data_IF_408580161703
#
_entry.id   IF_408580161703
#
_cell.length_a   1.000
_cell.length_b   1.000
_cell.length_c   1.000
_cell.angle_alpha   90.00
_cell.angle_beta   90.00
_cell.angle_gamma   90.00
#
_symmetry.space_group_name_H-M   'P 1'
#
loop_
_entity.id
_entity.type
_entity.pdbx_description
1 polymer ?
#
# COMPACT_ATOMS: atom_id res chain seq x y z
N UNK A 1 -38.59 -17.56 35.61
CA UNK A 1 -37.04 -16.56 34.77
C UNK A 1 -37.16 -17.15 33.46
N UNK A 2 -36.96 -16.12 32.32
CA UNK A 2 -37.18 -16.43 31.29
C UNK A 2 -35.44 -16.11 30.91
N UNK A 3 -34.90 -16.97 30.98
CA UNK A 3 -33.22 -16.50 29.85
C UNK A 3 -33.59 -15.70 28.39
N UNK A 4 -33.51 -14.17 28.14
CA UNK A 4 -33.09 -13.70 27.28
C UNK A 4 -32.18 -14.57 26.57
N UNK A 5 -31.96 -14.99 25.58
CA UNK A 5 -30.87 -15.58 24.34
C UNK A 5 -30.35 -13.87 23.39
N UNK A 6 -29.30 -13.71 23.82
CA UNK A 6 -28.18 -12.35 23.07
C UNK A 6 -28.38 -13.11 21.62
N UNK A 7 -29.26 -12.42 20.70
CA UNK A 7 -29.09 -12.85 19.64
C UNK A 7 -27.91 -12.03 19.14
N UNK A 8 -26.94 -12.81 18.28
CA UNK A 8 -25.83 -12.15 17.93
C UNK A 8 -26.22 -11.50 16.83
N UNK A 9 -25.41 -10.40 17.18
CA UNK A 9 -26.06 -9.02 15.86
C UNK A 9 -24.82 -9.13 15.21
N UNK A 10 -24.92 -9.87 14.13
CA UNK A 10 -23.88 -9.77 12.97
C UNK A 10 -24.16 -8.56 12.95
N UNK A 11 -23.78 -7.34 13.14
CA UNK A 11 -23.26 -6.33 11.75
C UNK A 11 -23.30 -6.39 10.76
N UNK A 12 -23.98 -6.49 9.45
CA UNK A 12 -23.82 -6.78 8.33
C UNK A 12 -22.21 -5.70 8.29
N UNK A 13 -21.50 -6.46 7.47
CA UNK A 13 -20.06 -5.21 6.94
C UNK A 13 -20.57 -4.50 5.92
N UNK A 14 -21.29 -3.60 6.00
CA UNK A 14 -21.81 -2.86 5.19
C UNK A 14 -20.59 -2.28 4.57
N UNK A 15 -20.57 -2.17 3.04
CA UNK A 15 -19.71 -1.72 1.74
C UNK A 15 -19.20 -0.48 1.94
N UNK A 16 -18.40 -0.26 3.06
CA UNK A 16 -18.56 1.10 3.43
C UNK A 16 -17.23 2.16 2.32
N UNK A 17 -17.01 1.80 1.37
CA UNK A 17 -16.35 2.15 0.23
C UNK A 17 -17.21 2.16 -1.16
N UNK A 18 -18.50 2.14 -0.50
CA UNK A 18 -19.55 1.89 -1.77
C UNK A 18 -19.33 3.14 -2.85
N UNK A 19 -19.50 3.81 -3.69
CA UNK A 19 -19.06 4.49 -4.62
C UNK A 19 -17.57 5.74 -4.62
N UNK A 20 -16.40 4.60 -3.45
CA UNK A 20 -14.93 5.23 -3.31
C UNK A 20 -14.41 5.08 -4.50
N UNK A 21 -13.36 5.68 -5.23
CA UNK A 21 -12.44 4.76 -5.98
C UNK A 21 -10.95 4.86 -5.53
N UNK A 22 -10.45 4.01 -5.86
CA UNK A 22 -9.57 3.40 -4.97
C UNK A 22 -7.84 2.85 -6.40
N UNK A 23 -6.88 3.69 -5.88
CA UNK A 23 -5.74 3.30 -7.05
C UNK A 23 -5.15 2.52 -6.09
N UNK A 24 -4.26 1.40 -6.54
CA UNK A 24 -3.14 0.69 -5.59
C UNK A 24 -2.21 0.60 -6.67
N UNK A 25 -1.04 1.62 -6.11
CA UNK A 25 -0.04 1.10 -7.54
C UNK A 25 1.00 -0.20 -7.33
N UNK A 26 1.59 -1.14 -7.90
CA UNK A 26 2.17 -1.91 -7.65
C UNK A 26 1.41 -3.30 -7.42
N UNK A 27 -0.41 -3.41 -8.05
CA UNK A 27 -1.61 -4.30 -7.42
C UNK A 27 -1.54 -5.28 -7.94
N UNK A 28 -0.46 -5.90 -9.30
CA UNK A 28 -0.41 -7.16 -9.60
C UNK A 28 -0.21 -8.34 -8.79
N UNK A 29 0.36 -8.04 -7.59
CA UNK A 29 0.49 -9.09 -7.08
C UNK A 29 0.95 -8.79 -5.10
N UNK A 30 0.77 -9.89 -4.58
CA UNK A 30 1.43 -9.42 -2.84
C UNK A 30 0.60 -8.61 -2.45
N UNK A 31 1.18 -7.76 -1.48
CA UNK A 31 0.56 -6.84 -0.31
C UNK A 31 -0.42 -6.05 -1.35
N UNK A 32 -0.34 -5.28 -2.47
CA UNK A 32 -0.85 -4.42 -3.79
C UNK A 32 -2.08 -5.37 -3.96
N UNK A 33 -2.14 -6.56 -4.25
CA UNK A 33 -2.75 -7.35 -4.79
C UNK A 33 -4.02 -7.37 -3.23
N UNK A 34 -3.74 -8.11 -2.28
CA UNK A 34 -4.19 -8.40 -1.00
C UNK A 34 -4.99 -6.76 -0.54
N UNK A 35 -4.38 -5.64 -1.29
CA UNK A 35 -4.96 -4.12 -0.62
C UNK A 35 -6.45 -3.96 -1.65
N UNK A 36 -5.74 -4.31 -3.07
CA UNK A 36 -7.02 -4.55 -4.03
C UNK A 36 -8.43 -4.82 -3.74
N UNK A 37 -8.07 -6.13 -3.51
CA UNK A 37 -8.99 -7.34 -3.49
C UNK A 37 -9.51 -6.81 -1.77
N UNK A 38 -9.17 -6.17 -0.37
CA UNK A 38 -9.72 -6.06 0.30
C UNK A 38 -10.47 -4.60 0.01
N UNK A 39 -10.35 -3.64 -0.67
CA UNK A 39 -10.86 -2.43 -1.06
C UNK A 39 -12.28 -2.89 -1.55
N UNK A 40 -12.07 -3.64 -2.71
CA UNK A 40 -12.91 -3.92 -3.57
C UNK A 40 -14.02 -4.64 -2.92
N UNK A 41 -13.61 -5.67 -1.67
CA UNK A 41 -14.60 -6.79 -1.02
C UNK A 41 -15.66 -5.26 -0.27
N UNK A 42 -14.61 -3.93 0.30
CA UNK A 42 -15.59 -3.18 0.71
C UNK A 42 -16.48 -1.96 0.40
N UNK A 43 -16.64 -2.61 -1.63
CA UNK A 43 -17.35 -1.73 -2.13
C UNK A 43 -17.03 -0.70 -3.10
N UNK A 44 -15.36 -0.56 -2.99
CA UNK A 44 -14.69 0.36 -3.79
C UNK A 44 -14.67 0.06 -5.42
N UNK A 45 -14.41 0.60 -6.38
CA UNK A 45 -14.18 0.54 -7.86
C UNK A 45 -12.52 0.88 -7.49
N UNK A 46 -11.22 -0.22 -8.17
CA UNK A 46 -10.51 -0.50 -7.74
C UNK A 46 -9.46 -0.21 -8.87
N UNK A 47 -8.62 0.55 -9.25
CA UNK A 47 -8.14 1.01 -10.63
C UNK A 47 -6.75 -0.20 -9.92
N UNK A 48 -5.86 -1.33 -10.41
CA UNK A 48 -5.05 -1.74 -10.55
C UNK A 48 -3.89 -1.33 -11.28
N UNK A 49 -2.70 -0.75 -10.81
CA UNK A 49 -1.61 -0.71 -11.62
C UNK A 49 -0.61 -1.33 -11.38
N UNK A 50 -0.35 -2.28 -12.39
CA UNK A 50 0.98 -2.60 -12.56
C UNK A 50 1.89 -2.03 -13.96
N UNK A 51 3.24 -2.10 -13.73
CA UNK A 51 4.11 -1.57 -14.68
C UNK A 51 4.22 -2.93 -15.82
N UNK A 52 5.01 -4.15 -16.07
CA UNK A 52 5.23 -5.05 -16.57
C UNK A 52 4.38 -6.35 -16.49
N UNK A 53 3.64 -6.53 -15.30
CA UNK A 53 2.90 -8.02 -15.34
C UNK A 53 1.82 -7.35 -15.85
N UNK A 54 1.11 -7.40 -17.01
CA UNK A 54 -0.58 -7.39 -17.13
C UNK A 54 -1.05 -8.13 -17.04
N UNK A 55 -0.91 -9.31 -16.84
CA UNK A 55 -1.66 -10.68 -17.01
C UNK A 55 -1.78 -11.03 -16.05
N UNK A 56 -0.72 -10.74 -14.75
CA UNK A 56 -1.17 -10.92 -13.08
C UNK A 56 -2.40 -9.73 -12.52
N UNK A 57 -2.31 -8.74 -13.34
CA UNK A 57 -2.88 -7.60 -12.76
C UNK A 57 -4.32 -7.71 -13.78
N UNK A 58 -4.68 -8.81 -14.83
CA UNK A 58 -6.04 -8.53 -15.12
C UNK A 58 -6.53 -10.04 -14.51
N UNK A 59 -5.46 -10.84 -13.96
CA UNK A 59 -6.16 -11.72 -12.78
C UNK A 59 -6.94 -11.54 -11.52
N UNK A 60 -5.78 -10.05 -11.13
CA UNK A 60 -6.30 -9.74 -10.02
C UNK A 60 -7.78 -9.15 -10.31
N UNK A 61 -8.42 -7.73 -11.54
CA UNK A 61 -9.20 -7.33 -11.75
C UNK A 61 -10.48 -8.12 -12.13
N UNK A 62 -9.86 -9.60 -12.64
CA UNK A 62 -10.88 -10.28 -12.84
C UNK A 62 -11.69 -11.25 -11.75
N UNK A 63 -10.62 -11.18 -10.77
CA UNK A 63 -11.23 -11.69 -9.35
C UNK A 63 -11.89 -10.88 -8.49
N UNK A 64 -11.97 -9.23 -8.65
CA UNK A 64 -12.73 -8.33 -8.16
C UNK A 64 -14.11 -7.69 -9.02
N UNK A 65 -14.22 -8.25 -9.96
CA UNK A 65 -14.70 -8.34 -11.22
C UNK A 65 -15.74 -9.36 -10.96
N UNK A 66 -15.42 -10.77 -10.44
CA UNK A 66 -16.33 -12.20 -10.66
C UNK A 66 -16.87 -11.94 -9.19
N UNK A 67 -16.51 -11.21 -8.02
CA UNK A 67 -17.07 -11.16 -6.85
C UNK A 67 -17.79 -9.69 -7.10
N UNK A 68 -18.50 -9.57 -7.76
CA UNK A 68 -19.11 -8.10 -8.20
C UNK A 68 -18.81 -6.69 -7.94
N UNK A 69 -17.76 -6.71 -7.79
CA UNK A 69 -16.92 -5.79 -7.78
C UNK A 69 -16.65 -4.89 -8.87
N UNK A 70 -16.68 -3.41 -9.07
CA UNK A 70 -15.54 -2.96 -10.77
C UNK A 70 -14.19 -2.47 -10.24
N UNK A 71 -13.41 -2.43 -11.22
CA UNK A 71 -12.23 -2.76 -11.47
C UNK A 71 -11.45 -2.64 -12.73
N UNK A 72 -10.61 -1.82 -12.99
CA UNK A 72 -9.56 -1.55 -14.34
C UNK A 72 -7.87 -1.93 -14.06
N UNK A 73 -7.35 -2.28 -14.97
CA UNK A 73 -6.08 -2.30 -15.02
C UNK A 73 -5.76 -1.43 -16.12
N UNK A 74 -4.22 -0.25 -14.75
CA UNK A 74 -3.39 0.62 -15.83
C UNK A 74 -2.26 0.43 -15.93
N UNK A 75 -1.33 0.04 -17.14
CA UNK A 75 -0.44 -0.34 -17.16
C UNK A 75 0.67 1.11 -16.94
N UNK A 76 1.25 1.28 -15.98
CA UNK A 76 2.25 2.73 -15.98
C UNK A 76 3.47 2.30 -15.34
N UNK A 77 4.62 2.76 -15.74
CA UNK A 77 5.99 2.61 -14.57
C UNK A 77 5.95 4.24 -13.94
N UNK A 78 5.43 3.76 -12.21
CA UNK A 78 4.98 4.89 -11.47
C UNK A 78 6.54 5.74 -11.04
N UNK A 79 7.92 4.70 -11.18
CA UNK A 79 8.82 5.64 -11.10
C UNK A 79 9.93 6.91 -12.23
N UNK A 80 8.40 6.79 -13.60
CA UNK A 80 8.68 7.80 -14.48
C UNK A 80 7.68 8.83 -13.82
N UNK A 81 8.58 10.15 -13.80
CA UNK A 81 7.44 11.31 -13.12
C UNK A 81 6.15 11.48 -14.63
N UNK A 82 6.38 11.18 -15.43
CA UNK A 82 5.36 11.15 -16.70
C UNK A 82 4.16 10.10 -16.92
N UNK A 83 4.88 9.25 -16.47
CA UNK A 83 3.99 7.83 -16.33
C UNK A 83 3.11 7.72 -15.49
N UNK A 84 3.88 8.24 -13.95
CA UNK A 84 3.42 8.37 -12.84
C UNK A 84 1.96 9.66 -13.54
N UNK A 85 2.20 10.68 -13.75
CA UNK A 85 1.11 11.37 -13.67
C UNK A 85 -0.19 10.90 -14.85
N UNK A 86 0.08 10.50 -15.85
CA UNK A 86 -0.44 10.08 -16.96
C UNK A 86 -1.55 8.81 -16.56
N UNK A 87 -0.74 7.82 -15.34
CA UNK A 87 -1.82 6.96 -14.26
C UNK A 87 -2.81 7.19 -13.91
N UNK A 88 -2.63 8.64 -13.23
CA UNK A 88 -3.91 9.48 -12.51
C UNK A 88 -4.62 9.86 -13.19
N UNK A 89 -3.94 11.06 -14.26
CA UNK A 89 -4.78 11.04 -15.79
C UNK A 89 -5.87 10.26 -16.17
N UNK A 90 -5.28 8.99 -16.16
CA UNK A 90 -6.27 7.95 -17.20
C UNK A 90 -7.14 7.63 -15.92
N UNK A 91 -6.89 7.12 -14.94
CA UNK A 91 -7.29 6.79 -13.73
C UNK A 91 -8.67 7.47 -13.47
N UNK A 92 -8.78 9.02 -13.05
CA UNK A 92 -9.08 10.15 -13.13
C UNK A 92 -10.47 10.38 -14.66
N UNK A 93 -9.67 10.05 -15.94
CA UNK A 93 -10.88 10.23 -17.35
C UNK A 93 -11.81 9.31 -16.71
N UNK A 94 -11.45 7.57 -16.35
CA UNK A 94 -12.08 6.23 -16.23
C UNK A 94 -13.18 6.79 -14.98
N UNK A 95 -13.02 6.73 -13.56
CA UNK A 95 -13.55 7.31 -12.49
C UNK A 95 -14.37 8.34 -12.16
N UNK A 96 -13.61 9.16 -12.84
CA UNK A 96 -13.89 11.06 -12.21
C UNK A 96 -12.88 11.61 -11.07
N UNK A 97 -12.42 10.83 -11.11
CA UNK A 97 -11.55 10.99 -9.90
C UNK A 97 -10.61 9.74 -8.66
N UNK A 98 -9.93 9.98 -7.99
CA UNK A 98 -9.25 8.94 -7.28
C UNK A 98 -9.76 9.57 -5.61
N UNK A 99 -10.29 9.04 -4.85
CA UNK A 99 -11.00 9.17 -3.49
C UNK A 99 -9.92 8.46 -2.54
N UNK A 100 -8.85 7.05 -2.71
CA UNK A 100 -8.08 6.21 -2.32
C UNK A 100 -6.97 6.22 -2.86
N UNK A 101 -5.48 6.81 -2.33
CA UNK A 101 -3.88 6.67 -3.62
C UNK A 101 -3.84 5.58 -2.38
N UNK A 102 -3.17 4.22 -2.61
CA UNK A 102 -2.58 3.29 -1.82
C UNK A 102 -1.02 3.33 -2.70
N UNK A 103 -0.44 4.05 -1.93
CA UNK A 103 1.21 3.50 -2.54
C UNK A 103 2.21 2.82 -2.33
N UNK A 104 1.96 1.44 -3.50
CA UNK A 104 2.30 0.34 -2.92
C UNK A 104 3.84 -0.14 -3.52
N UNK A 105 3.76 0.17 -4.68
CA UNK A 105 4.78 -0.10 -5.75
C UNK A 105 6.42 0.20 -5.30
N UNK A 106 6.97 -0.79 -5.11
CA UNK A 106 8.70 -0.41 -4.52
C UNK A 106 9.21 -1.73 -4.85
N UNK A 107 10.35 -1.86 -5.02
CA UNK A 107 11.55 -2.95 -5.40
C UNK A 107 12.92 -2.91 -4.53
N UNK A 108 13.69 -3.83 -4.06
CA UNK A 108 15.10 -3.85 -3.63
C UNK A 108 15.85 -4.05 -4.79
N UNK A 109 17.13 -3.71 -4.04
CA UNK A 109 18.72 -3.44 -4.58
C UNK A 109 19.92 -3.80 -3.85
N UNK A 110 19.62 -4.86 -3.17
CA UNK A 110 20.73 -4.80 -2.11
C UNK A 110 21.87 -5.45 -2.42
N UNK A 111 22.39 -4.55 -1.68
CA UNK A 111 24.23 -4.60 -1.96
C UNK A 111 24.80 -3.74 -0.93
N UNK A 112 25.71 -4.34 -0.27
CA UNK A 112 26.38 -3.23 1.11
C UNK A 112 26.78 -2.35 0.41
N UNK A 113 27.09 -0.99 1.35
CA UNK A 113 27.10 0.12 0.85
C UNK A 113 28.64 0.31 -0.17
N UNK A 114 29.74 -0.69 0.11
CA UNK A 114 30.74 -0.39 -0.29
C UNK A 114 30.76 -1.16 -2.20
N UNK A 115 29.66 -1.44 -2.53
CA UNK A 115 29.28 -2.88 -3.83
C UNK A 115 27.91 -1.76 -4.25
N UNK A 116 26.94 -0.96 -3.34
CA UNK A 116 26.22 -0.25 -4.27
C UNK A 116 26.43 1.09 -5.58
N UNK A 117 26.47 0.64 -6.33
CA UNK A 117 26.56 1.41 -7.45
C UNK A 117 25.12 2.61 -7.39
N UNK A 118 25.56 4.07 -8.14
CA UNK A 118 24.83 4.75 -8.01
C UNK A 118 23.23 4.10 -8.57
N UNK A 119 23.39 3.70 -9.63
CA UNK A 119 22.18 2.76 -10.77
C UNK A 119 21.07 2.37 -9.68
N UNK A 120 21.52 1.34 -8.85
CA UNK A 120 21.11 1.13 -7.78
C UNK A 120 20.56 1.63 -6.54
N UNK A 121 20.75 2.84 -6.58
CA UNK A 121 20.65 3.92 -5.30
C UNK A 121 19.45 4.37 -6.01
N UNK A 122 20.02 4.97 -7.16
CA UNK A 122 18.60 5.78 -8.20
C UNK A 122 17.47 5.20 -8.68
N UNK A 123 17.26 4.02 -9.06
CA UNK A 123 16.10 2.68 -9.08
C UNK A 123 15.43 2.74 -7.94
N UNK A 124 15.92 2.59 -7.11
CA UNK A 124 15.49 2.48 -5.41
C UNK A 124 14.37 3.18 -5.30
N UNK A 125 15.67 4.24 -5.12
CA UNK A 125 14.84 6.01 -4.87
C UNK A 125 13.74 6.49 -5.62
N UNK A 126 13.70 6.12 -7.07
CA UNK A 126 13.02 6.64 -7.83
C UNK A 126 11.66 5.61 -7.83
N UNK A 127 11.65 4.17 -7.90
CA UNK A 127 10.65 3.24 -7.40
C UNK A 127 9.60 3.48 -6.23
N UNK A 128 10.51 3.40 -5.03
CA UNK A 128 10.05 3.90 -3.86
C UNK A 128 9.06 4.70 -3.27
N UNK A 129 10.20 6.34 -3.63
CA UNK A 129 10.41 7.26 -3.11
C UNK A 129 9.61 8.35 -3.80
N UNK A 130 10.11 8.63 -5.00
CA UNK A 130 9.79 9.61 -6.28
C UNK A 130 8.31 9.21 -6.79
N UNK A 131 8.38 8.11 -6.99
CA UNK A 131 6.86 7.12 -6.85
C UNK A 131 5.99 8.18 -6.06
N UNK A 132 5.90 8.11 -5.12
CA UNK A 132 4.82 8.29 -3.53
C UNK A 132 4.63 9.69 -3.98
N UNK A 133 5.45 10.57 -4.19
CA UNK A 133 6.00 11.85 -4.55
C UNK A 133 4.81 12.51 -5.92
N UNK A 134 5.12 11.92 -6.62
CA UNK A 134 4.56 12.06 -7.78
C UNK A 134 3.10 11.54 -8.08
N UNK A 135 2.81 10.35 -7.47
CA UNK A 135 1.12 10.23 -7.75
C UNK A 135 0.75 10.70 -6.54
N UNK A 136 1.08 11.11 -5.53
CA UNK A 136 0.63 11.59 -5.00
C UNK A 136 0.34 13.09 -4.89
N UNK A 137 1.34 13.76 -5.72
CA UNK A 137 1.09 15.13 -6.26
C UNK A 137 -0.05 15.23 -7.64
N UNK A 138 0.30 14.53 -8.13
CA UNK A 138 -1.10 14.29 -9.30
C UNK A 138 -2.37 14.14 -8.55
N UNK A 139 -2.87 13.33 -7.47
CA UNK A 139 -3.79 13.08 -7.22
C UNK A 139 -4.50 14.30 -6.52
N UNK A 140 -4.07 15.11 -5.74
CA UNK A 140 -4.19 16.03 -4.52
C UNK A 140 -4.95 17.17 -5.03
N UNK A 141 -4.92 17.82 -6.54
CA UNK A 141 -5.75 18.57 -6.75
C UNK A 141 -7.77 17.95 -6.60
N UNK A 142 -7.74 16.63 -7.18
CA UNK A 142 -9.12 16.48 -7.11
C UNK A 142 -10.01 15.78 -5.70
N UNK A 143 -8.61 15.32 -4.50
CA UNK A 143 -8.69 14.95 -3.58
C UNK A 143 -9.59 16.38 -2.73
N UNK A 144 -8.73 17.63 -2.97
CA UNK A 144 -8.94 18.81 -2.41
C UNK A 144 -10.15 19.44 -2.71
N UNK A 145 -10.60 19.23 -4.02
CA UNK A 145 -11.64 19.70 -4.88
C UNK A 145 -12.93 19.21 -4.48
N UNK A 146 -12.91 18.00 -3.92
CA UNK A 146 -13.66 17.03 -3.40
C UNK A 146 -13.96 17.25 -1.81
N UNK A 147 -12.86 17.59 -1.16
CA UNK A 147 -12.85 17.48 0.23
C UNK A 147 -12.87 16.67 1.24
N UNK A 148 -12.08 15.17 0.46
CA UNK A 148 -12.00 14.32 0.86
C UNK A 148 -10.50 12.95 0.34
N UNK A 149 -9.69 12.52 1.04
CA UNK A 149 -8.79 11.54 0.64
C UNK A 149 -8.57 10.73 1.55
N UNK A 150 -8.08 9.26 1.22
CA UNK A 150 -7.31 8.94 2.03
C UNK A 150 -5.63 8.26 1.44
N UNK A 151 -4.87 8.53 1.68
CA UNK A 151 -3.49 8.48 0.98
C UNK A 151 -2.90 7.44 2.14
N UNK A 152 -2.69 6.12 1.84
CA UNK A 152 -1.77 5.27 2.42
C UNK A 152 -0.39 4.52 1.54
N UNK A 153 0.62 4.96 2.30
CA UNK A 153 1.94 4.87 1.81
C UNK A 153 2.54 3.43 2.61
N UNK A 154 2.59 2.32 2.09
CA UNK A 154 3.33 1.52 1.96
C UNK A 154 5.19 1.41 2.57
N UNK A 155 5.18 1.21 3.39
CA UNK A 155 6.82 1.95 4.18
C UNK A 155 7.13 0.20 4.32
N UNK A 156 8.60 -0.19 5.19
CA UNK A 156 8.93 -0.88 5.63
C UNK A 156 9.67 -1.05 7.37
N UNK A 157 9.70 -1.47 7.98
CA UNK A 157 10.22 -1.97 9.64
C UNK A 157 11.42 -1.18 8.97
N UNK A 158 12.13 -1.61 8.14
CA UNK A 158 13.55 -1.50 7.41
C UNK A 158 13.72 0.10 6.87
N UNK A 159 12.69 1.16 6.81
CA UNK A 159 12.78 2.17 7.34
C UNK A 159 13.48 2.89 8.25
N UNK A 160 12.79 2.12 9.53
CA UNK A 160 12.91 2.92 11.05
C UNK A 160 14.29 1.73 11.28
N UNK A 161 14.18 0.86 11.18
CA UNK A 161 15.71 -0.22 11.94
C UNK A 161 17.01 -0.10 10.97
N UNK A 162 17.03 0.34 9.82
CA UNK A 162 17.72 -0.22 8.71
C UNK A 162 18.17 -1.57 8.53
N UNK A 163 18.63 -1.86 7.47
CA UNK A 163 19.43 -3.32 7.53
C UNK A 163 20.54 -3.19 6.73
N UNK A 164 21.42 -3.87 6.81
CA UNK A 164 22.85 -4.59 6.11
C UNK A 164 22.53 -4.86 4.87
N UNK A 165 23.21 -3.92 3.95
CA UNK A 165 23.21 -4.08 2.33
C UNK A 165 21.65 -3.73 2.05
N UNK A 166 20.79 -2.63 2.39
CA UNK A 166 19.84 -2.09 2.07
C UNK A 166 19.55 -0.76 2.54
N UNK A 167 21.09 0.17 2.40
CA UNK A 167 20.98 1.33 2.37
C UNK A 167 20.16 2.34 1.44
N UNK A 168 19.96 2.20 0.60
CA UNK A 168 18.94 2.72 -0.40
C UNK A 168 17.19 2.47 -0.09
N UNK A 169 16.97 1.20 0.22
CA UNK A 169 15.99 0.78 0.67
C UNK A 169 15.18 1.38 1.78
N UNK A 170 16.11 1.21 2.98
CA UNK A 170 16.27 1.63 4.06
C UNK A 170 15.68 3.81 4.14
N UNK A 171 16.88 4.25 2.81
CA UNK A 171 16.61 5.50 2.63
C UNK A 171 15.38 5.91 2.03
N UNK A 172 14.90 4.95 1.00
CA UNK A 172 13.56 5.38 0.37
C UNK A 172 11.97 5.11 1.64
N UNK A 173 12.49 4.33 2.26
CA UNK A 173 10.88 3.52 3.41
C UNK A 173 10.85 4.24 4.59
N UNK A 174 12.62 5.39 4.95
CA UNK A 174 12.58 6.47 5.83
C UNK A 174 11.86 7.64 5.48
N UNK A 175 12.27 8.11 4.22
CA UNK A 175 11.89 9.35 3.65
C UNK A 175 10.00 9.06 3.32
N UNK A 176 9.71 7.81 3.04
CA UNK A 176 8.26 7.72 2.94
C UNK A 176 7.45 8.02 4.44
N UNK A 177 8.60 7.62 5.62
CA UNK A 177 7.55 8.26 6.53
C UNK A 177 7.72 9.64 6.94
N UNK A 178 8.55 10.63 6.72
CA UNK A 178 9.07 11.60 6.99
C UNK A 178 8.14 12.31 5.78
N UNK A 179 8.09 11.93 4.95
CA UNK A 179 7.20 12.30 3.33
C UNK A 179 5.02 12.53 4.00
N UNK A 180 5.14 11.48 4.41
CA UNK A 180 3.52 11.49 5.04
C UNK A 180 3.36 12.16 6.33
N UNK A 181 4.11 12.05 6.92
CA UNK A 181 4.13 13.32 8.22
C UNK A 181 3.58 14.80 8.00
N UNK A 182 4.85 15.49 6.80
CA UNK A 182 4.42 16.81 6.21
C UNK A 182 3.05 16.64 5.86
N UNK A 183 2.82 15.82 4.70
CA UNK A 183 1.58 15.65 3.92
C UNK A 183 0.59 15.72 5.06
N UNK A 184 0.26 15.22 6.05
CA UNK A 184 -1.03 15.01 7.26
C UNK A 184 -1.06 16.43 7.51
N UNK A 185 0.16 17.52 8.11
CA UNK A 185 0.13 18.38 8.57
C UNK A 185 -0.62 19.45 7.21
N UNK A 186 -0.42 19.29 6.05
CA UNK A 186 -0.51 20.17 5.24
C UNK A 186 -2.29 19.81 4.52
N UNK A 187 -2.81 18.75 4.86
CA UNK A 187 -3.65 17.96 4.06
C UNK A 187 -5.11 17.89 5.14
N UNK A 188 -4.52 17.88 6.72
CA UNK A 188 -5.78 17.93 7.01
C UNK A 188 -7.32 18.79 6.89
N UNK A 189 -6.81 19.60 7.24
CA UNK A 189 -7.89 20.88 6.38
C UNK A 189 -9.08 20.56 5.46
N UNK A 190 -8.60 19.38 4.37
CA UNK A 190 -9.02 19.43 3.50
C UNK A 190 -10.27 17.95 3.93
N UNK A 191 -9.61 17.40 5.07
CA UNK A 191 -10.33 15.89 4.88
C UNK A 191 -9.56 14.65 4.42
N UNK A 192 -8.36 15.00 4.31
CA UNK A 192 -7.33 14.23 3.45
C UNK A 192 -6.67 13.57 4.82
N UNK A 193 -6.52 12.54 4.71
CA UNK A 193 -5.44 11.70 5.82
C UNK A 193 -4.36 11.24 5.15
N UNK A 194 -3.23 10.99 5.67
CA UNK A 194 -2.17 10.22 5.18
C UNK A 194 -1.39 9.57 6.18
N UNK A 195 -1.41 8.73 5.75
CA UNK A 195 -0.66 7.20 6.89
C UNK A 195 0.20 6.48 6.43
N UNK A 196 1.16 5.91 6.68
CA UNK A 196 2.22 4.88 6.40
C UNK A 196 1.59 3.52 7.02
N UNK A 197 1.93 2.44 6.66
CA UNK A 197 1.95 1.03 6.82
C UNK A 197 3.43 0.64 6.75
N UNK A 198 4.13 -0.09 7.70
CA UNK A 198 5.13 -0.48 7.83
C UNK A 198 5.26 -1.89 8.21
N UNK A 199 5.41 -2.84 7.69
CA UNK A 199 5.39 -4.26 7.53
C UNK A 199 6.32 -4.63 7.55
N UNK A 200 6.73 -5.73 8.27
CA UNK A 200 7.54 -7.11 8.62
C UNK A 200 7.66 -7.74 7.42
N UNK A 201 8.51 -9.29 7.70
CA UNK A 201 8.69 -9.82 6.52
C UNK A 201 6.99 -10.41 6.43
N UNK A 202 6.81 -10.42 5.43
CA UNK A 202 5.37 -10.71 4.48
C UNK A 202 5.81 -11.94 3.59
N UNK A 203 4.70 -12.83 3.38
CA UNK A 203 4.37 -14.01 2.60
C UNK A 203 4.33 -13.06 0.86
N UNK A 204 5.58 -12.90 0.27
CA UNK A 204 5.13 -12.10 -1.02
C UNK A 204 6.44 -13.16 -2.51
N UNK A 205 6.24 -12.87 -3.12
CA UNK A 205 7.02 -13.42 -4.55
C UNK A 205 8.45 -12.52 -4.17
N UNK A 206 8.55 -11.26 -3.21
CA UNK A 206 10.58 -11.15 -3.08
C UNK A 206 11.01 -11.82 -1.84
N UNK A 207 9.95 -12.91 -1.13
CA UNK A 207 11.03 -14.01 -0.19
C UNK A 207 10.78 -15.23 -0.96
N UNK A 208 10.62 -15.15 -2.32
CA UNK A 208 10.27 -16.58 -3.04
C UNK A 208 11.74 -16.94 -3.96
N UNK A 209 12.64 -16.19 -3.51
CA UNK A 209 14.35 -16.44 -3.65
C UNK A 209 15.12 -16.78 -2.64
N UNK A 210 14.38 -16.80 -1.22
CA UNK A 210 15.49 -16.54 0.34
C UNK A 210 14.92 -18.34 0.58
N UNK A 211 16.41 -18.69 0.80
CA UNK A 211 16.58 -20.46 1.22
C UNK A 211 16.09 -20.52 2.36
N UNK A 212 15.43 -21.41 2.46
CA UNK A 212 14.24 -22.55 3.23
C UNK A 212 15.23 -21.95 5.14
N UNK A 213 16.37 -22.13 4.88
CA UNK A 213 16.80 -21.88 6.28
C UNK A 213 17.07 -20.70 6.65
N UNK A 214 17.61 -19.72 5.78
CA UNK A 214 17.35 -18.15 5.55
C UNK A 214 16.19 -17.96 5.98
N UNK A 215 14.68 -18.24 5.95
CA UNK A 215 13.63 -17.63 5.96
C UNK A 215 13.18 -18.72 7.43
N UNK A 216 13.97 -19.50 7.92
CA UNK A 216 13.90 -20.12 9.16
C UNK A 216 14.11 -19.44 10.18
N UNK A 217 15.56 -18.86 10.06
CA UNK A 217 16.36 -17.84 10.87
C UNK A 217 15.25 -16.32 10.77
N UNK A 218 14.52 -16.17 9.83
CA UNK A 218 13.76 -14.94 10.05
C UNK A 218 12.50 -14.87 10.85
N UNK A 219 12.01 -16.44 10.49
CA UNK A 219 11.34 -16.35 11.26
C UNK A 219 11.35 -16.05 12.96
N UNK A 220 12.69 -17.16 13.51
CA UNK A 220 13.05 -16.99 14.71
C UNK A 220 13.37 -15.72 15.45
N UNK A 221 13.49 -14.34 14.26
CA UNK A 221 13.86 -13.13 14.85
C UNK A 221 12.50 -12.24 15.15
N UNK A 222 11.49 -12.95 14.46
CA UNK A 222 10.01 -12.44 14.68
C UNK A 222 9.53 -12.84 15.89
N UNK A 223 9.13 -12.06 17.22
CA UNK A 223 8.21 -12.56 18.32
C UNK A 223 6.90 -13.82 17.90
N UNK A 224 6.44 -13.23 17.04
CA UNK A 224 5.51 -14.21 16.58
C UNK A 224 5.49 -15.53 15.53
N UNK A 225 6.71 -15.54 15.45
CA UNK A 225 7.75 -16.68 15.40
C UNK A 225 6.94 -16.67 13.24
N UNK A 226 6.37 -16.26 12.79
CA UNK A 226 6.00 -16.43 11.60
C UNK A 226 5.92 -15.47 10.68
N UNK A 227 5.94 -15.64 9.09
CA UNK A 227 5.60 -14.41 8.26
C UNK A 227 4.34 -13.47 8.76
N UNK A 228 4.30 -12.23 7.79
CA UNK A 228 3.25 -11.65 8.16
C UNK A 228 1.96 -12.57 6.69
N UNK A 229 0.64 -12.82 6.21
CA UNK A 229 0.37 -12.26 5.32
C UNK A 229 -0.22 -11.58 4.71
N UNK A 230 -0.04 -10.68 3.08
CA UNK A 230 -0.42 -10.19 2.24
C UNK A 230 -1.96 -9.61 3.49
N UNK A 231 -2.85 -10.45 3.58
CA UNK A 231 -3.88 -9.99 3.98
C UNK A 231 -4.15 -9.14 5.63
N UNK A 232 -2.82 -9.65 6.38
CA UNK A 232 -2.79 -9.02 7.09
C UNK A 232 -2.73 -7.44 7.39
N UNK A 233 -1.45 -7.44 6.01
CA UNK A 233 -1.06 -5.62 5.48
C UNK A 233 -2.38 -5.47 5.25
N UNK A 234 -3.42 -5.84 4.50
CA UNK A 234 -4.43 -5.13 4.00
C UNK A 234 -5.61 -4.81 4.54
N UNK A 235 -5.64 -5.69 5.88
CA UNK A 235 -6.65 -5.16 6.59
C UNK A 235 -6.24 -3.93 7.31
N UNK A 236 -5.35 -3.86 7.66
CA UNK A 236 -4.85 -2.63 8.41
C UNK A 236 -4.64 -1.31 7.09
N UNK A 237 -4.26 -1.67 5.83
CA UNK A 237 -5.05 -0.77 5.06
C UNK A 237 -6.08 -0.21 4.90
N UNK A 238 -7.21 -1.08 5.15
CA UNK A 238 -8.36 -0.79 5.52
C UNK A 238 -9.10 -0.16 6.48
N UNK A 239 -8.51 -0.46 7.68
CA UNK A 239 -8.54 -0.05 9.38
C UNK A 239 -8.37 1.86 9.01
N UNK A 240 -7.03 1.94 8.22
CA UNK A 240 -6.54 3.34 8.11
C UNK A 240 -7.79 3.84 7.29
N UNK A 241 -8.22 3.56 5.72
CA UNK A 241 -9.14 4.14 4.61
C UNK A 241 -10.12 4.16 5.47
N UNK A 242 -11.34 3.16 5.75
CA UNK A 242 -12.17 3.13 6.55
C UNK A 242 -12.78 3.83 7.65
N UNK A 243 -12.25 3.17 8.48
CA UNK A 243 -12.45 3.44 10.05
C UNK A 243 -11.33 4.71 10.70
N UNK A 244 -10.43 5.08 9.93
CA UNK A 244 -9.24 5.64 10.38
C UNK A 244 -9.78 7.76 10.20
N UNK A 245 -10.77 8.23 10.52
CA UNK A 245 -10.97 9.37 10.17
C UNK A 245 -10.23 10.29 11.04
N UNK A 246 -9.89 9.96 11.98
CA UNK A 246 -8.97 10.95 12.75
C UNK A 246 -7.58 10.45 12.98
N UNK A 247 -7.14 9.40 12.22
CA UNK A 247 -6.15 9.34 11.86
C UNK A 247 -5.20 9.54 10.67
N UNK A 248 -4.07 10.49 11.27
CA UNK A 248 -3.37 11.37 10.53
C UNK A 248 -2.17 10.95 10.90
N UNK A 249 -1.12 10.69 9.65
CA UNK A 249 0.28 11.39 9.85
C UNK A 249 0.91 10.17 10.97
N UNK A 250 0.24 8.83 11.02
CA UNK A 250 0.68 7.71 11.36
C UNK A 250 1.43 6.64 10.78
N UNK A 251 2.13 6.08 11.83
CA UNK A 251 2.78 4.62 10.79
C UNK A 251 2.79 3.79 11.98
N UNK A 252 1.55 2.51 11.33
CA UNK A 252 1.73 1.21 11.60
C UNK A 252 2.38 0.04 11.60
N UNK A 253 3.01 0.03 12.44
CA UNK A 253 3.99 -1.24 12.42
C UNK A 253 3.00 -2.62 12.40
N UNK A 254 2.86 -3.51 10.85
CA UNK A 254 2.86 -4.93 11.09
C UNK A 254 3.55 -5.80 10.87
N UNK A 255 4.12 -6.19 11.69
CA UNK A 255 5.48 -6.60 11.83
C UNK A 255 5.85 -7.83 12.61
N UNK A 256 4.74 -8.32 13.45
CA UNK A 256 4.77 -9.58 14.09
C UNK A 256 6.12 -8.95 15.70
N UNK A 257 6.32 -7.80 15.55
CA UNK A 257 6.86 -7.20 17.12
C UNK A 257 8.66 -7.37 16.75
N UNK A 258 8.86 -7.39 14.89
CA UNK A 258 9.94 -7.48 15.00
C UNK A 258 10.87 -6.27 15.33
N UNK A 259 10.04 -5.41 15.21
CA UNK A 259 10.28 -3.80 15.83
C UNK A 259 9.07 -3.11 16.28
N UNK A 260 10.12 -2.43 17.13
CA UNK A 260 8.82 -1.81 18.48
C UNK A 260 9.34 -0.26 18.24
#
# INVERSE_FOLDING_TARGET
MATATLSEITVPRSKSLAGKVALVTGASRGIGRAIALELASRGAAVAVNCHWNVVRADEVRDEIVNGGGTSEVFQADVSDRFGARKLIEDVIGVYDGIDILVNNAGITRDKSIRKMTDGDWCEVIETNLNSVFYCTSATLPKMIERNFGRIVNISSYIGQAGNFGQANYAASKGGIIAFTKALALELAKYNITANVIAPGFTETDMLGHVPLEVLEQIKQRIPMHRLALPEEIAKAAAFLICDGDYVTGQQINVNGGIYM
#
